data_IF_560380031477
#
_entry.id   IF_560380031477
#
_cell.length_a   1.000
_cell.length_b   1.000
_cell.length_c   1.000
_cell.angle_alpha   90.00
_cell.angle_beta   90.00
_cell.angle_gamma   90.00
#
_symmetry.space_group_name_H-M   'P 1'
#
loop_
_entity.id
_entity.type
_entity.pdbx_description
1 polymer ?
#
# COMPACT_ATOMS: atom_id res chain seq x y z
N UNK A 1 -32.24 -4.57 4.16
CA UNK A 1 -31.25 -5.74 5.38
C UNK A 1 -30.64 -6.44 3.89
N UNK A 2 -29.00 -5.87 3.62
CA UNK A 2 -28.18 -6.55 2.74
C UNK A 2 -28.22 -7.81 2.91
N UNK A 3 -28.52 -8.81 2.42
CA UNK A 3 -27.67 -10.32 2.72
C UNK A 3 -26.03 -10.55 3.12
N UNK A 4 -25.95 -10.71 3.98
CA UNK A 4 -24.30 -10.80 4.24
C UNK A 4 -23.59 -11.85 2.96
N UNK A 5 -22.90 -10.74 2.06
CA UNK A 5 -21.94 -11.37 0.93
C UNK A 5 -21.22 -11.77 1.04
N UNK A 6 -21.14 -13.19 1.24
CA UNK A 6 -19.37 -13.78 1.57
C UNK A 6 -18.72 -13.66 0.47
N UNK A 7 -17.42 -13.39 0.76
CA UNK A 7 -16.16 -13.38 -0.11
C UNK A 7 -15.63 -15.09 0.17
N UNK A 8 -15.30 -15.36 -1.48
CA UNK A 8 -14.56 -16.34 -1.61
C UNK A 8 -13.28 -16.58 -1.04
N UNK A 9 -12.93 -17.24 -0.71
CA UNK A 9 -11.20 -17.85 -0.22
C UNK A 9 -9.96 -17.39 -0.85
N UNK A 10 -10.35 -17.65 -2.13
CA UNK A 10 -9.53 -17.43 -3.30
C UNK A 10 -9.91 -16.32 -4.41
N UNK A 11 -10.71 -15.10 -3.60
CA UNK A 11 -11.27 -13.96 -4.47
C UNK A 11 -10.05 -13.11 -5.12
N UNK A 12 -8.93 -13.14 -4.32
CA UNK A 12 -7.90 -12.55 -4.53
C UNK A 12 -6.96 -12.96 -4.90
N UNK A 13 -6.97 -14.34 -5.33
CA UNK A 13 -5.94 -15.77 -5.52
C UNK A 13 -4.87 -15.14 -6.82
N UNK A 14 -3.34 -15.42 -6.05
CA UNK A 14 -2.33 -14.92 -7.49
C UNK A 14 -1.91 -13.06 -7.34
N UNK A 15 -2.74 -12.29 -6.33
CA UNK A 15 -3.02 -10.95 -6.52
C UNK A 15 -1.92 -10.22 -5.43
N UNK A 16 -1.00 -9.40 -5.99
CA UNK A 16 -0.38 -8.89 -4.45
C UNK A 16 -1.22 -7.27 -4.89
N UNK A 17 -1.13 -7.29 -3.01
CA UNK A 17 -2.01 -6.00 -2.65
C UNK A 17 -0.96 -4.87 -2.23
N UNK A 18 -0.71 -3.89 -2.97
CA UNK A 18 0.37 -2.75 -2.20
C UNK A 18 -0.24 -2.22 -0.57
N UNK A 19 0.17 -2.14 0.45
CA UNK A 19 0.17 -1.88 1.77
C UNK A 19 0.63 -0.42 1.79
N UNK A 20 0.22 0.90 2.09
CA UNK A 20 1.17 1.91 2.10
C UNK A 20 0.51 2.46 3.41
N UNK A 21 1.11 2.47 4.89
CA UNK A 21 0.69 3.19 6.00
C UNK A 21 2.23 3.92 6.45
N UNK A 22 1.50 4.67 6.86
CA UNK A 22 2.75 5.63 7.68
C UNK A 22 1.53 6.63 8.53
N UNK A 23 2.47 7.52 9.68
CA UNK A 23 2.05 7.94 10.87
C UNK A 23 0.95 9.39 10.45
N UNK A 24 -0.07 9.52 10.74
CA UNK A 24 -0.87 10.84 10.33
C UNK A 24 -0.68 11.93 11.60
N UNK A 25 -0.57 13.08 11.62
CA UNK A 25 -0.65 14.37 12.37
C UNK A 25 -2.02 14.49 12.75
N UNK A 26 -2.70 13.79 11.92
CA UNK A 26 -4.49 14.09 12.39
C UNK A 26 -5.35 13.35 12.84
N UNK A 27 -4.47 11.92 13.49
CA UNK A 27 -5.12 11.01 14.22
C UNK A 27 -5.83 11.36 15.60
N UNK A 28 -5.16 12.31 16.25
CA UNK A 28 -5.99 12.94 17.72
C UNK A 28 -7.16 13.81 17.68
N UNK A 29 -6.96 14.65 16.20
CA UNK A 29 -8.36 15.35 15.78
C UNK A 29 -9.00 14.65 15.18
N UNK A 30 -9.04 13.38 14.92
CA UNK A 30 -10.42 12.67 14.29
C UNK A 30 -10.63 11.58 15.63
N UNK A 31 -10.21 11.79 17.01
CA UNK A 31 -10.48 10.84 17.84
C UNK A 31 -9.41 9.40 18.00
N UNK A 32 -8.76 9.44 16.89
CA UNK A 32 -7.87 8.23 16.60
C UNK A 32 -6.43 8.44 17.39
N UNK A 33 -5.91 6.97 17.62
CA UNK A 33 -4.51 6.95 18.34
C UNK A 33 -3.68 5.98 17.10
N UNK A 34 -2.64 5.70 17.19
CA UNK A 34 -1.74 4.60 16.32
C UNK A 34 -1.98 3.43 16.46
N UNK A 35 -2.58 3.04 17.92
CA UNK A 35 -3.55 1.87 18.15
C UNK A 35 -4.71 1.24 17.09
N UNK A 36 -4.75 2.55 16.22
CA UNK A 36 -6.09 2.35 15.19
C UNK A 36 -5.26 2.32 13.97
N UNK A 37 -4.58 2.70 13.78
CA UNK A 37 -4.01 2.71 12.39
C UNK A 37 -3.32 0.80 12.30
N UNK A 38 -2.24 0.66 13.31
CA UNK A 38 -2.24 -0.69 13.79
C UNK A 38 -2.89 -1.94 13.64
N UNK A 39 -4.66 -1.78 13.94
CA UNK A 39 -5.48 -2.50 13.46
C UNK A 39 -5.90 -2.26 12.48
N UNK A 40 -6.21 -1.37 11.46
CA UNK A 40 -6.34 -1.24 10.09
C UNK A 40 -5.16 -2.15 9.26
N UNK A 41 -3.81 -1.84 9.63
CA UNK A 41 -2.50 -2.90 9.08
C UNK A 41 -2.90 -4.35 9.31
N UNK A 42 -3.33 -4.74 10.50
CA UNK A 42 -3.71 -6.24 10.90
C UNK A 42 -4.93 -6.55 9.55
N UNK A 43 -6.34 -5.65 10.29
CA UNK A 43 -7.20 -6.15 9.79
C UNK A 43 -7.44 -6.32 8.21
N UNK A 44 -6.94 -5.42 7.74
CA UNK A 44 -6.45 -4.96 5.71
C UNK A 44 -5.91 -6.02 5.69
N UNK A 45 -4.43 -6.70 6.27
CA UNK A 45 -3.49 -7.80 5.91
C UNK A 45 -4.30 -8.80 6.23
N UNK A 46 -4.83 -9.22 7.40
CA UNK A 46 -5.34 -10.64 7.50
C UNK A 46 -6.81 -10.79 6.27
N UNK A 47 -7.67 -9.64 5.75
CA UNK A 47 -8.58 -10.19 5.31
C UNK A 47 -7.94 -10.50 3.66
N UNK A 48 -6.80 -9.43 3.17
CA UNK A 48 -5.82 -9.99 1.69
C UNK A 48 -5.65 -11.52 1.76
N UNK A 49 -5.30 -11.86 3.07
CA UNK A 49 -5.05 -13.17 2.92
C UNK A 49 -5.46 -14.16 2.85
N UNK A 50 -6.62 -13.80 3.87
CA UNK A 50 -7.72 -14.74 3.85
C UNK A 50 -8.66 -14.81 2.37
N UNK A 51 -8.39 -13.75 1.87
CA UNK A 51 -9.10 -13.96 0.31
C UNK A 51 -8.14 -14.64 -0.68
N UNK A 52 -7.06 -15.24 -0.70
CA UNK A 52 -5.74 -15.31 -1.23
C UNK A 52 -4.68 -14.81 -1.65
N UNK A 53 -4.67 -13.37 -1.48
CA UNK A 53 -4.10 -12.15 -2.08
C UNK A 53 -2.30 -12.62 -0.97
N UNK A 54 -1.73 -11.49 -1.76
CA UNK A 54 -0.25 -11.63 -1.27
C UNK A 54 -0.38 -10.11 -0.50
N UNK A 55 -0.03 -9.69 0.34
CA UNK A 55 0.16 -8.17 0.84
C UNK A 55 1.51 -7.84 0.51
N UNK A 56 1.84 -6.93 -0.05
CA UNK A 56 3.17 -6.09 -0.82
C UNK A 56 3.32 -4.83 0.56
N UNK A 57 4.65 -4.95 1.29
CA UNK A 57 4.81 -3.96 2.20
C UNK A 57 5.95 -2.73 1.64
N UNK A 58 6.10 -1.89 1.96
CA UNK A 58 6.89 -0.87 1.95
C UNK A 58 8.00 -1.24 3.62
N UNK A 59 8.89 -1.81 4.14
CA UNK A 59 9.22 -2.50 5.25
C UNK A 59 10.17 -1.17 6.01
N UNK A 60 9.74 -1.45 7.49
CA UNK A 60 10.28 -0.48 8.40
C UNK A 60 10.32 -1.94 9.23
N UNK A 61 11.73 -2.56 9.29
CA UNK A 61 12.37 -3.51 10.09
C UNK A 61 12.52 -3.29 11.57
N UNK A 62 12.07 -1.99 12.34
CA UNK A 62 12.18 -1.39 13.40
C UNK A 62 11.11 -2.21 14.20
N UNK A 63 11.77 -2.54 15.42
CA UNK A 63 10.74 -3.67 16.66
C UNK A 63 9.85 -2.05 16.81
N UNK A 64 8.62 -3.08 16.74
CA UNK A 64 6.58 -2.82 17.39
C UNK A 64 6.94 -2.22 15.77
N UNK A 65 6.90 -1.86 14.60
CA UNK A 65 6.70 -1.53 13.26
C UNK A 65 5.47 -2.49 12.79
N UNK A 66 4.65 -1.98 11.84
CA UNK A 66 3.52 -2.11 11.12
C UNK A 66 3.95 -3.69 10.31
N UNK A 67 5.70 -3.68 10.16
CA UNK A 67 6.07 -4.82 9.46
C UNK A 67 5.73 -5.88 10.18
N UNK A 68 6.40 -6.25 11.74
CA UNK A 68 5.83 -7.23 12.82
C UNK A 68 3.85 -7.68 12.60
N UNK A 69 3.34 -6.58 13.01
CA UNK A 69 2.24 -7.10 12.77
C UNK A 69 1.20 -7.79 11.56
N UNK A 70 2.29 -7.55 10.62
CA UNK A 70 1.85 -8.10 8.69
C UNK A 70 2.58 -9.56 9.21
N UNK A 71 4.23 -9.98 9.79
CA UNK A 71 4.32 -11.53 9.83
C UNK A 71 3.65 -12.02 10.86
N UNK A 72 3.29 -11.42 11.91
CA UNK A 72 2.26 -12.23 12.85
C UNK A 72 1.10 -12.33 12.29
N UNK A 73 0.37 -11.31 11.07
CA UNK A 73 -1.20 -12.19 10.87
C UNK A 73 -1.00 -12.90 9.32
N UNK A 74 0.35 -13.25 9.01
CA UNK A 74 0.81 -13.79 7.82
C UNK A 74 1.16 -15.58 8.25
N UNK A 75 2.03 -15.45 9.30
CA UNK A 75 2.05 -16.74 10.48
C UNK A 75 0.16 -17.41 10.85
N UNK A 76 -0.19 -16.82 11.22
CA UNK A 76 -1.67 -17.30 12.05
C UNK A 76 -2.58 -17.62 10.77
N UNK A 77 -2.48 -16.13 9.55
CA UNK A 77 -3.25 -16.80 8.43
C UNK A 77 -3.24 -16.94 7.06
N UNK A 78 -2.02 -17.26 7.08
CA UNK A 78 -1.33 -17.33 5.76
C UNK A 78 -1.52 -18.97 5.42
N UNK A 79 -1.93 -19.91 5.75
CA UNK A 79 -1.65 -21.02 5.62
C UNK A 79 -0.97 -22.08 5.18
N UNK A 80 0.42 -21.47 5.58
CA UNK A 80 1.92 -21.40 5.22
C UNK A 80 1.97 -21.12 4.02
N UNK A 81 1.55 -20.85 3.32
CA UNK A 81 1.51 -19.85 1.37
C UNK A 81 2.61 -18.53 2.55
N UNK A 82 3.55 -18.47 1.04
CA UNK A 82 4.09 -17.14 1.11
C UNK A 82 3.26 -16.00 0.68
N UNK A 83 2.95 -15.30 1.44
CA UNK A 83 1.55 -14.35 1.63
C UNK A 83 1.80 -13.06 1.60
N UNK A 84 3.20 -12.50 2.00
CA UNK A 84 3.57 -11.84 2.82
C UNK A 84 4.86 -11.10 1.96
N UNK A 85 4.97 -9.72 1.31
CA UNK A 85 6.58 -9.20 0.69
C UNK A 85 6.87 -7.68 1.38
N UNK A 86 8.12 -8.69 2.02
CA UNK A 86 8.57 -7.00 2.22
C UNK A 86 9.54 -6.17 1.26
N UNK A 87 8.92 -5.17 1.04
CA UNK A 87 10.54 -4.59 -0.36
C UNK A 87 10.67 -3.26 0.78
N UNK A 88 12.42 -3.22 0.82
CA UNK A 88 12.94 -2.94 0.91
C UNK A 88 14.11 -1.81 0.01
N UNK A 89 13.87 -0.62 0.28
CA UNK A 89 15.04 0.31 -1.24
C UNK A 89 16.47 0.18 -0.62
N UNK A 90 17.48 0.03 -1.01
CA UNK A 90 18.74 0.34 -1.06
C UNK A 90 19.53 1.23 0.09
N UNK A 91 18.54 2.26 0.23
CA UNK A 91 19.24 3.39 1.13
C UNK A 91 18.98 3.03 2.61
N UNK A 92 17.92 1.56 2.78
CA UNK A 92 17.24 1.31 4.17
C UNK A 92 18.08 -0.19 4.12
N UNK A 93 17.95 -1.22 3.31
CA UNK A 93 18.67 -2.45 3.26
C UNK A 93 20.41 -2.18 3.55
N UNK A 94 21.34 -1.14 2.87
CA UNK A 94 22.34 -0.78 3.23
C UNK A 94 22.80 -0.50 5.14
N UNK A 95 21.80 0.55 5.29
CA UNK A 95 21.88 0.68 6.85
C UNK A 95 21.99 -0.56 7.37
N UNK A 96 21.79 -1.59 6.79
CA UNK A 96 21.17 -3.13 8.24
C UNK A 96 22.99 -3.60 7.51
N UNK A 97 23.35 -4.80 9.01
CA UNK A 97 23.68 -5.71 8.52
C UNK A 97 23.28 -7.11 7.92
N UNK A 98 24.53 -7.61 7.15
CA UNK A 98 24.00 -9.20 6.28
C UNK A 98 23.35 -10.00 7.46
N UNK A 99 23.77 -9.85 9.04
CA UNK A 99 22.96 -10.85 9.99
C UNK A 99 21.34 -10.32 9.96
N UNK A 100 21.56 -9.23 10.18
CA UNK A 100 19.95 -8.49 10.37
C UNK A 100 19.08 -8.81 8.85
N UNK A 101 19.60 -8.59 7.83
CA UNK A 101 18.96 -8.98 6.72
C UNK A 101 18.44 -10.20 6.50
N UNK A 102 19.24 -11.37 6.87
CA UNK A 102 19.54 -13.14 6.90
C UNK A 102 18.31 -12.92 8.35
N UNK A 103 18.14 -12.45 9.24
CA UNK A 103 17.18 -12.99 10.34
C UNK A 103 15.75 -12.23 9.67
N UNK A 104 16.08 -11.00 9.25
CA UNK A 104 14.75 -10.47 8.50
C UNK A 104 14.15 -11.47 7.78
N UNK A 105 14.49 -11.95 6.65
CA UNK A 105 14.46 -13.01 6.04
C UNK A 105 13.62 -14.49 6.33
N UNK A 106 14.79 -14.93 7.19
CA UNK A 106 14.28 -16.14 8.16
C UNK A 106 13.06 -15.83 9.14
N UNK A 107 12.60 -14.55 9.70
CA UNK A 107 11.42 -14.50 10.53
C UNK A 107 10.48 -14.23 10.03
N UNK A 108 10.53 -13.86 8.36
CA UNK A 108 9.25 -14.23 7.28
C UNK A 108 9.28 -15.51 6.98
N UNK A 109 10.29 -16.62 6.89
CA UNK A 109 9.75 -18.01 7.18
C UNK A 109 9.29 -18.52 5.58
N UNK A 110 8.74 -18.96 5.91
CA UNK A 110 7.46 -19.97 4.90
C UNK A 110 6.40 -18.90 4.37
N UNK A 111 6.06 -18.14 5.22
CA UNK A 111 4.99 -17.25 4.70
C UNK A 111 5.13 -16.20 4.09
N UNK A 112 6.34 -15.84 3.60
CA UNK A 112 6.77 -14.22 3.20
C UNK A 112 8.08 -14.26 2.29
N UNK A 113 8.42 -13.24 1.67
CA UNK A 113 9.79 -13.17 1.17
C UNK A 113 10.28 -11.69 1.48
N UNK A 114 11.34 -11.48 2.07
CA UNK A 114 12.31 -10.12 1.81
C UNK A 114 12.68 -9.79 0.34
N UNK A 115 12.34 -8.30 -0.11
CA UNK A 115 12.51 -8.26 -2.16
C UNK A 115 13.49 -6.72 -1.38
N UNK A 116 14.43 -7.15 -1.46
CA UNK A 116 15.74 -5.91 -2.22
C UNK A 116 15.33 -5.19 -3.43
N UNK A 117 15.21 -4.14 -3.39
CA UNK A 117 15.38 -3.10 -4.68
C UNK A 117 16.70 -2.20 -4.39
N UNK A 118 17.02 -1.83 -5.30
CA UNK A 118 18.51 -0.97 -6.25
C UNK A 118 18.21 0.55 -6.03
N UNK A 119 18.90 1.55 -5.91
CA UNK A 119 18.54 2.42 -6.57
C UNK A 119 18.33 2.73 -8.13
N UNK A 120 18.94 1.79 -8.83
CA UNK A 120 18.71 1.72 -10.32
C UNK A 120 17.51 0.55 -10.68
N UNK A 121 16.75 0.62 -9.58
CA UNK A 121 14.97 -0.54 -9.43
C UNK A 121 15.25 -2.07 -9.83
N UNK A 122 16.43 -2.88 -9.61
CA UNK A 122 16.77 -3.90 -10.06
C UNK A 122 16.51 -4.71 -8.35
N UNK A 123 16.60 -6.05 -8.65
CA UNK A 123 16.49 -6.49 -7.36
C UNK A 123 17.67 -7.61 -7.01
N UNK A 124 17.62 -7.42 -5.89
CA UNK A 124 19.21 -7.69 -5.48
C UNK A 124 19.01 -8.46 -4.36
N UNK A 125 19.96 -9.74 -4.25
CA UNK A 125 19.65 -11.08 -3.69
C UNK A 125 20.19 -10.83 -2.40
N UNK A 126 19.36 -11.52 -0.97
CA UNK A 126 19.87 -11.14 0.33
C UNK A 126 20.83 -11.29 0.96
N UNK A 127 21.45 -12.49 0.04
CA UNK A 127 22.93 -12.55 0.07
C UNK A 127 23.90 -12.13 -0.35
N UNK A 128 23.71 -10.93 -1.08
CA UNK A 128 24.57 -10.07 -1.78
C UNK A 128 24.41 -8.93 -1.76
N UNK A 129 23.59 -8.45 -0.39
CA UNK A 129 23.23 -6.75 -0.32
C UNK A 129 24.44 -5.66 0.26
N UNK A 130 25.72 -6.07 0.51
CA UNK A 130 26.51 -4.98 0.48
C UNK A 130 27.92 -4.92 -0.01
N UNK A 131 27.75 -4.98 -1.18
CA UNK A 131 29.14 -4.24 -2.08
C UNK A 131 29.91 -2.91 -1.81
N UNK A 132 31.04 -2.69 -2.10
CA UNK A 132 31.50 -1.83 -1.36
C UNK A 132 31.29 -0.56 -2.86
N UNK A 133 30.01 -0.57 -2.85
CA UNK A 133 29.33 0.62 -4.00
C UNK A 133 28.97 1.66 -3.50
N UNK A 134 29.16 3.10 -3.90
CA UNK A 134 28.92 4.66 -3.01
C UNK A 134 27.80 4.45 -2.39
N UNK A 135 27.34 5.15 -1.05
CA UNK A 135 26.21 5.31 -0.95
C UNK A 135 24.93 6.00 -1.70
N UNK A 136 23.57 5.37 -1.87
CA UNK A 136 23.11 5.62 -2.64
C UNK A 136 22.31 6.79 -2.40
N UNK A 137 21.94 7.95 -3.07
CA UNK A 137 20.66 8.73 -3.03
C UNK A 137 19.75 7.97 -2.15
N UNK A 138 19.20 8.51 -1.21
CA UNK A 138 18.12 7.94 -0.26
C UNK A 138 16.73 8.42 -1.17
N UNK A 139 16.16 9.10 -1.80
CA UNK A 139 15.63 9.42 -2.48
C UNK A 139 14.94 9.04 -3.92
N UNK A 140 16.35 8.68 -4.69
CA UNK A 140 16.11 7.61 -5.52
C UNK A 140 16.06 6.66 -5.28
N UNK A 141 16.73 5.90 -4.18
CA UNK A 141 16.65 4.31 -4.19
C UNK A 141 14.93 4.32 -3.28
N UNK A 142 15.03 5.13 -2.60
CA UNK A 142 13.13 5.31 -2.20
C UNK A 142 12.10 5.48 -3.52
N UNK A 143 12.29 6.00 -4.07
CA UNK A 143 11.35 6.17 -5.50
C UNK A 143 11.39 5.08 -6.42
N UNK A 144 12.87 4.05 -6.58
CA UNK A 144 12.94 3.51 -7.40
C UNK A 144 12.52 1.63 -6.90
N UNK A 145 12.47 2.13 -5.24
CA UNK A 145 11.48 0.68 -4.80
C UNK A 145 10.25 0.80 -4.67
N UNK A 146 9.41 2.00 -4.47
CA UNK A 146 8.19 2.42 -4.75
C UNK A 146 7.28 1.99 -6.27
N UNK A 147 8.64 2.30 -7.02
CA UNK A 147 8.47 2.45 -8.66
C UNK A 147 8.29 0.66 -8.85
N UNK A 148 9.01 0.05 -8.27
CA UNK A 148 8.85 -2.02 -7.88
C UNK A 148 7.24 -2.21 -7.65
N UNK A 149 6.99 -1.22 -6.79
CA UNK A 149 6.13 -2.24 -5.78
C UNK A 149 4.41 -1.57 -6.66
N UNK A 150 4.74 -0.55 -7.19
CA UNK A 150 3.56 -0.16 -8.15
C UNK A 150 3.47 -0.86 -9.34
N UNK A 151 4.69 -1.27 -9.71
CA UNK A 151 4.26 -2.02 -11.37
C UNK A 151 4.21 -3.43 -11.00
N UNK A 152 4.52 -3.87 -9.83
CA UNK A 152 4.25 -5.54 -9.56
C UNK A 152 3.01 -6.09 -8.52
N UNK A 153 2.48 -5.04 -8.13
CA UNK A 153 1.06 -5.26 -7.30
C UNK A 153 -0.17 -4.57 -8.20
N UNK A 154 -1.48 -5.92 -8.01
CA UNK A 154 -2.09 -5.60 -8.85
C UNK A 154 -3.42 -4.21 -8.35
N UNK A 155 -2.75 -4.05 -7.10
CA UNK A 155 -3.85 -2.69 -6.86
C UNK A 155 -2.89 -2.06 -5.52
N UNK A 156 -3.24 -1.20 -5.09
CA UNK A 156 -2.70 -0.40 -3.69
C UNK A 156 -4.13 0.11 -2.35
N UNK A 157 -3.90 0.00 -1.45
CA UNK A 157 -4.57 1.05 -0.07
C UNK A 157 -3.27 1.64 0.31
N UNK A 158 -3.63 2.81 0.35
CA UNK A 158 -2.91 3.88 1.28
C UNK A 158 -3.73 4.16 2.66
N UNK A 159 -3.29 4.38 3.57
CA UNK A 159 -3.76 4.80 5.04
C UNK A 159 -3.16 5.90 5.58
N UNK A 160 -3.46 6.89 6.33
CA UNK A 160 -2.76 7.77 6.93
C UNK A 160 -1.45 8.44 6.40
N UNK A 161 -0.78 9.12 6.59
CA UNK A 161 0.91 9.29 6.19
C UNK A 161 1.31 10.56 6.22
N UNK A 162 2.62 11.11 6.46
CA UNK A 162 3.08 12.21 6.40
C UNK A 162 3.04 13.10 5.42
N UNK A 163 2.56 14.16 5.82
CA UNK A 163 2.58 15.54 4.92
C UNK A 163 3.76 16.47 4.82
N UNK A 164 4.51 16.35 6.36
CA UNK A 164 5.83 17.25 6.38
C UNK A 164 6.47 16.64 7.28
N UNK A 165 7.89 16.81 7.38
CA UNK A 165 8.83 16.06 7.54
C UNK A 165 9.76 14.97 6.94
N UNK A 166 9.22 14.44 5.22
CA UNK A 166 9.08 13.93 4.93
C UNK A 166 10.50 13.50 3.92
N UNK A 167 11.26 12.57 3.51
CA UNK A 167 12.06 12.24 2.57
C UNK A 167 11.78 12.14 0.86
N UNK A 168 12.58 13.28 0.12
CA UNK A 168 12.28 13.11 -1.04
C UNK A 168 11.50 14.34 -1.51
N UNK A 169 11.58 14.63 -2.62
CA UNK A 169 10.91 15.27 -3.57
C UNK A 169 9.06 15.41 -3.23
N UNK A 170 8.23 15.04 -3.18
CA UNK A 170 7.06 14.78 -2.06
C UNK A 170 6.86 13.90 -0.94
N UNK A 171 5.73 13.99 -0.40
CA UNK A 171 5.21 13.33 0.72
C UNK A 171 5.37 11.42 0.15
N UNK A 172 6.24 10.48 0.21
CA UNK A 172 5.99 9.09 0.14
C UNK A 172 4.61 8.32 -0.23
N UNK A 173 3.48 8.84 0.94
CA UNK A 173 2.32 7.95 0.15
C UNK A 173 1.81 8.72 -1.10
N UNK A 174 1.63 10.27 -1.18
CA UNK A 174 1.15 10.59 -2.39
C UNK A 174 2.26 10.47 -3.63
N UNK A 175 3.62 9.72 -3.49
CA UNK A 175 4.42 9.57 -4.48
C UNK A 175 4.05 8.10 -5.02
N UNK A 176 3.99 7.46 -3.93
CA UNK A 176 3.14 5.94 -4.53
C UNK A 176 2.19 5.79 -4.97
N UNK A 177 1.08 7.01 -4.45
CA UNK A 177 -0.33 6.83 -5.00
C UNK A 177 -0.20 7.06 -6.69
N UNK A 178 0.21 8.30 -6.64
CA UNK A 178 1.05 8.65 -8.09
C UNK A 178 1.36 7.52 -9.22
N UNK A 179 2.61 7.11 -8.86
CA UNK A 179 3.10 5.90 -9.57
C UNK A 179 2.18 4.42 -9.41
N UNK A 180 1.13 4.57 -8.37
CA UNK A 180 0.20 3.76 -8.67
C UNK A 180 -0.65 3.98 -10.28
N UNK A 181 -1.35 5.07 -10.15
CA UNK A 181 -2.14 5.43 -11.27
C UNK A 181 -1.25 5.19 -12.41
N UNK A 182 -0.08 6.11 -12.63
CA UNK A 182 0.88 5.50 -13.30
C UNK A 182 1.15 4.17 -14.19
N UNK A 183 1.01 3.23 -13.51
CA UNK A 183 0.89 2.01 -14.15
C UNK A 183 0.16 1.37 -14.14
N UNK A 184 -1.55 2.30 -14.53
CA UNK A 184 -2.10 1.80 -14.65
C UNK A 184 -3.17 0.98 -13.87
N UNK A 185 -2.62 0.69 -12.26
CA UNK A 185 -3.03 -0.06 -11.14
C UNK A 185 -4.17 0.96 -10.05
N UNK A 186 -5.37 0.00 -9.76
CA UNK A 186 -6.31 0.49 -9.14
C UNK A 186 -5.72 1.22 -8.03
N UNK A 187 -6.36 2.41 -7.13
CA UNK A 187 -5.68 2.84 -6.39
C UNK A 187 -6.77 3.15 -4.91
N UNK A 188 -6.97 2.39 -4.11
CA UNK A 188 -7.60 2.72 -2.57
C UNK A 188 -7.00 3.86 -1.52
N UNK A 189 -8.07 4.68 -1.05
CA UNK A 189 -7.47 5.69 -0.25
C UNK A 189 -8.54 6.04 0.96
N UNK A 190 -8.18 4.80 1.89
CA UNK A 190 -8.30 5.45 3.48
C UNK A 190 -8.56 6.65 4.21
N UNK A 191 -9.26 7.51 3.35
CA UNK A 191 -9.12 8.84 4.36
C UNK A 191 -9.74 9.31 5.42
N UNK A 192 -10.14 8.16 6.10
CA UNK A 192 -10.70 8.55 7.58
C UNK A 192 -9.23 8.42 8.52
N UNK A 193 -7.99 8.16 8.32
CA UNK A 193 -7.74 8.21 9.54
C UNK A 193 -6.56 9.77 8.89
N UNK A 194 -6.76 10.61 8.16
CA UNK A 194 -6.08 11.52 7.88
C UNK A 194 -4.58 11.87 7.00
N UNK A 195 -3.87 12.95 7.08
CA UNK A 195 -2.65 12.63 6.17
C UNK A 195 -2.37 12.41 5.09
N UNK A 196 -1.51 12.13 4.34
CA UNK A 196 -1.03 12.00 2.90
C UNK A 196 -2.40 11.00 1.93
N UNK A 197 -3.30 10.13 2.72
CA UNK A 197 -4.09 9.15 2.19
C UNK A 197 -5.70 9.66 2.37
N UNK A 198 -5.31 10.78 3.18
CA UNK A 198 -7.01 11.83 3.19
C UNK A 198 -6.86 12.84 2.23
N UNK A 199 -5.74 13.24 2.01
CA UNK A 199 -5.06 14.86 0.92
C UNK A 199 -5.28 14.06 -0.45
N UNK A 200 -4.77 12.89 -0.73
CA UNK A 200 -5.46 11.83 -1.96
C UNK A 200 -6.92 11.99 -1.84
N UNK A 201 -7.58 11.11 -0.98
CA UNK A 201 -9.24 10.87 -1.11
C UNK A 201 -9.17 12.10 -1.46
N UNK A 202 -9.34 13.18 -0.82
CA UNK A 202 -9.87 14.25 -0.82
C UNK A 202 -10.32 14.79 -2.10
N UNK A 203 -8.56 14.83 -2.65
CA UNK A 203 -8.36 15.57 -4.32
C UNK A 203 -8.83 14.77 -5.18
N UNK A 204 -9.60 13.29 -5.05
CA UNK A 204 -9.69 12.57 -6.00
C UNK A 204 -11.87 12.23 -5.95
N UNK A 205 -12.17 12.73 -4.43
CA UNK A 205 -13.52 12.32 -4.15
C UNK A 205 -14.22 13.69 -3.02
N UNK A 206 -13.75 14.64 -3.26
CA UNK A 206 -14.37 15.79 -2.53
C UNK A 206 -15.67 15.68 -2.26
N UNK A 207 -16.22 14.88 -2.39
CA UNK A 207 -17.50 14.96 -2.28
C UNK A 207 -17.32 14.26 -0.76
N UNK A 208 -17.17 13.60 -0.66
CA UNK A 208 -16.56 12.37 0.37
C UNK A 208 -16.21 13.17 1.65
N UNK A 209 -16.17 14.31 2.09
CA UNK A 209 -15.20 14.88 2.74
C UNK A 209 -16.45 16.24 3.20
N UNK A 210 -17.30 16.75 3.01
CA UNK A 210 -17.95 17.91 3.00
C UNK A 210 -18.55 18.01 4.23
N UNK A 211 -19.30 16.85 5.39
CA UNK A 211 -19.95 17.50 6.38
C UNK A 211 -19.30 16.73 8.05
N UNK A 212 -17.43 16.01 7.86
CA UNK A 212 -17.49 15.52 8.81
C UNK A 212 -16.15 15.89 9.36
N UNK A 213 -15.52 16.62 8.29
CA UNK A 213 -14.19 16.77 8.62
C UNK A 213 -14.00 17.66 9.87
N UNK A 214 -12.50 17.51 10.52
CA UNK A 214 -12.37 18.91 10.47
C UNK A 214 -11.66 19.91 10.33
N UNK A 215 -11.47 21.53 10.28
CA UNK A 215 -10.99 22.78 9.62
C UNK A 215 -9.77 22.35 9.49
N UNK A 216 -9.04 23.14 8.22
CA UNK A 216 -7.49 22.57 7.79
C UNK A 216 -7.35 20.73 7.93
N UNK A 217 -8.20 20.16 7.27
CA UNK A 217 -7.79 19.12 7.33
C UNK A 217 -7.88 18.07 5.41
N UNK A 218 -6.49 17.62 5.28
CA UNK A 218 -5.68 16.81 7.00
C UNK A 218 -4.93 17.98 6.53
N UNK A 219 -3.98 18.66 7.99
CA UNK A 219 -3.02 19.36 8.04
C UNK A 219 -1.99 19.17 7.02
N UNK A 220 -1.10 20.52 6.65
CA UNK A 220 -0.33 20.42 5.96
C UNK A 220 -0.43 19.94 4.56
N UNK A 221 -1.81 19.92 3.81
CA UNK A 221 -2.26 19.48 2.89
C UNK A 221 -1.92 20.79 2.23
N UNK A 222 -2.39 22.22 2.37
CA UNK A 222 -2.27 23.28 1.07
C UNK A 222 -0.55 23.89 1.20
N UNK A 223 0.51 22.84 1.78
CA UNK A 223 1.78 23.21 2.14
C UNK A 223 2.28 23.41 0.46
N UNK A 224 2.74 24.07 -0.46
CA UNK A 224 3.00 24.30 -1.38
C UNK A 224 3.69 22.85 -2.29
N UNK A 225 4.60 22.29 -1.86
CA UNK A 225 4.85 21.28 -2.00
C UNK A 225 4.03 20.30 -2.56
N UNK A 226 3.23 19.90 -1.29
CA UNK A 226 1.90 18.88 -0.99
C UNK A 226 1.20 19.52 -1.84
N UNK A 227 0.64 20.80 -2.51
CA UNK A 227 -0.31 20.78 -3.09
C UNK A 227 0.13 20.61 -4.40
N UNK A 228 1.33 20.76 -4.92
CA UNK A 228 1.88 20.34 -6.37
C UNK A 228 1.65 18.97 -6.73
N UNK A 229 2.15 18.20 -5.56
CA UNK A 229 2.12 16.31 -5.59
C UNK A 229 0.81 16.18 -6.04
N UNK A 230 -0.20 16.72 -5.23
CA UNK A 230 -1.49 15.95 -5.37
C UNK A 230 -2.32 16.74 -6.90
N UNK A 231 -1.52 17.90 -7.28
CA UNK A 231 -2.09 18.26 -8.75
C UNK A 231 -1.32 17.65 -9.74
N UNK A 232 0.22 16.62 -9.86
CA UNK A 232 0.59 16.27 -10.52
C UNK A 232 -0.42 14.87 -10.00
N UNK A 233 -0.59 14.60 -9.33
CA UNK A 233 -1.60 12.93 -9.13
C UNK A 233 -3.08 13.25 -9.97
N UNK A 234 -3.44 14.46 -9.43
CA UNK A 234 -4.69 14.31 -9.92
C UNK A 234 -5.02 14.71 -11.59
N UNK A 235 -3.93 15.28 -12.21
CA UNK A 235 -3.75 15.53 -13.87
C UNK A 235 -3.12 14.00 -14.46
N UNK A 236 -2.35 12.91 -13.46
CA UNK A 236 -2.24 11.47 -13.60
C UNK A 236 -3.62 10.63 -13.60
N UNK A 237 -4.28 10.79 -12.96
CA UNK A 237 -5.87 10.36 -12.60
C UNK A 237 -6.83 11.05 -13.80
N UNK A 238 -7.02 12.03 -13.71
CA UNK A 238 -7.55 12.24 -15.09
C UNK A 238 -7.31 11.55 -16.24
N UNK A 239 -6.18 11.57 -16.93
CA UNK A 239 -5.20 10.70 -17.76
C UNK A 239 -5.37 9.22 -17.49
N UNK A 240 -5.68 9.00 -16.70
CA UNK A 240 -6.12 7.19 -16.53
C UNK A 240 -7.38 6.97 -16.97
N UNK A 241 -8.49 7.62 -16.80
CA UNK A 241 -9.69 7.34 -17.21
C UNK A 241 -10.53 6.28 -16.29
N UNK A 242 -10.15 6.10 -15.10
CA UNK A 242 -10.25 4.59 -13.88
C UNK A 242 -11.89 4.88 -13.13
N UNK A 243 -12.46 5.87 -13.21
CA UNK A 243 -13.03 6.61 -11.91
C UNK A 243 -14.54 5.79 -11.83
N UNK A 244 -14.54 4.98 -13.13
CA UNK A 244 -16.27 3.90 -12.98
C UNK A 244 -16.03 2.63 -12.54
N UNK A 245 -14.79 1.99 -11.92
CA UNK A 245 -14.61 0.44 -12.03
C UNK A 245 -15.17 0.08 -10.34
N UNK A 246 -15.29 0.61 -9.65
CA UNK A 246 -15.28 0.57 -8.11
C UNK A 246 -16.96 0.94 -7.83
N UNK A 247 -17.22 -0.03 -6.72
CA UNK A 247 -19.14 0.50 -6.16
C UNK A 247 -18.64 1.43 -5.55
N UNK A 248 -19.50 2.34 -5.85
CA UNK A 248 -19.66 3.90 -5.50
C UNK A 248 -19.83 3.54 -3.76
N UNK A 249 -20.81 2.70 -3.47
CA UNK A 249 -21.32 2.65 -1.71
C UNK A 249 -19.77 2.47 -0.60
N UNK A 250 -19.25 1.42 -1.15
CA UNK A 250 -18.26 0.68 -0.74
C UNK A 250 -17.06 1.49 -0.83
N UNK A 251 -16.79 2.24 -1.73
CA UNK A 251 -15.73 3.08 -2.30
C UNK A 251 -15.73 4.35 -0.76
N UNK A 252 -17.00 5.11 -0.97
CA UNK A 252 -17.34 6.21 0.32
C UNK A 252 -17.09 5.36 1.58
N UNK A 253 -17.61 4.24 1.97
CA UNK A 253 -17.27 3.68 3.31
C UNK A 253 -15.80 3.45 3.44
N UNK A 254 -15.25 2.95 2.36
CA UNK A 254 -13.88 2.82 2.87
C UNK A 254 -13.01 4.12 3.33
N UNK A 255 -13.15 5.14 2.40
CA UNK A 255 -12.87 6.45 2.39
C UNK A 255 -12.99 7.21 3.46
N UNK A 256 -14.31 7.11 4.02
CA UNK A 256 -14.71 8.12 5.26
C UNK A 256 -14.49 7.20 6.57
N UNK A 257 -14.06 5.80 6.53
CA UNK A 257 -14.63 5.26 8.09
C UNK A 257 -13.02 5.26 9.03
N UNK A 258 -13.72 5.04 9.43
CA UNK A 258 -12.54 5.24 11.03
C UNK A 258 -12.68 3.96 11.85
N UNK A 259 -13.08 2.74 10.66
CA UNK A 259 -13.40 1.32 11.89
C UNK A 259 -12.60 0.34 11.04
N UNK A 260 -11.51 -0.01 11.28
CA UNK A 260 -10.89 -1.08 10.57
C UNK A 260 -11.39 -2.38 9.63
N UNK A 261 -12.42 -3.07 10.31
CA UNK A 261 -13.24 -3.77 9.76
C UNK A 261 -13.91 -3.39 8.54
N UNK A 262 -14.39 -2.26 8.83
CA UNK A 262 -14.93 -1.72 7.07
C UNK A 262 -13.92 -1.58 6.49
N UNK A 263 -13.10 -0.92 6.84
CA UNK A 263 -11.70 -0.53 5.40
C UNK A 263 -11.09 -1.79 5.14
N UNK A 264 -11.43 -3.03 5.75
CA UNK A 264 -10.46 -4.60 5.55
C UNK A 264 -11.80 -5.25 4.56
N UNK A 265 -13.17 -4.93 4.81
CA UNK A 265 -14.08 -5.46 4.50
C UNK A 265 -14.35 -4.72 2.70
N UNK A 266 -14.30 -3.69 2.69
CA UNK A 266 -14.72 -2.63 1.62
C UNK A 266 -13.10 -2.86 0.83
N UNK A 267 -12.25 -2.91 0.78
CA UNK A 267 -10.84 -3.19 0.61
C UNK A 267 -11.19 -4.56 -0.16
N UNK A 268 -11.38 -5.85 0.25
CA UNK A 268 -11.56 -6.90 -0.27
C UNK A 268 -12.40 -6.90 -1.45
N UNK A 269 -14.10 -6.49 -0.83
CA UNK A 269 -14.75 -6.65 -1.85
C UNK A 269 -14.74 -5.44 -3.13
N UNK A 270 -14.13 -4.38 -3.01
CA UNK A 270 -13.70 -3.86 -3.70
C UNK A 270 -13.07 -4.25 -4.82
N UNK A 271 -11.45 -4.97 -4.63
CA UNK A 271 -10.50 -5.83 -5.64
C UNK A 271 -11.17 -7.13 -5.87
N UNK A 272 -11.92 -7.27 -5.28
CA UNK A 272 -13.04 -9.16 -5.47
C UNK A 272 -13.51 -8.28 -6.53
N UNK A 273 -14.49 -7.28 -6.68
CA UNK A 273 -15.41 -7.16 -7.96
C UNK A 273 -14.63 -6.55 -9.51
N UNK A 274 -13.37 -6.25 -9.30
CA UNK A 274 -12.40 -5.91 -10.22
C UNK A 274 -11.51 -7.61 -11.42
N UNK A 275 -12.32 -8.93 -10.48
CA UNK A 275 -11.85 -10.06 -11.28
C UNK A 275 -12.91 -10.46 -12.20
N UNK A 276 -14.45 -10.19 -12.34
CA UNK A 276 -15.46 -10.72 -12.66
C UNK A 276 -15.41 -10.13 -14.74
N UNK A 277 -14.59 -8.96 -14.69
CA UNK A 277 -14.28 -8.41 -16.50
C UNK A 277 -12.83 -9.22 -16.81
N UNK A 278 -11.85 -9.48 -16.69
CA UNK A 278 -11.41 -10.20 -17.24
C UNK A 278 -10.53 -11.43 -17.30
N UNK A 279 -12.06 -12.08 -17.12
CA UNK A 279 -12.01 -13.92 -17.25
C UNK A 279 -12.53 -14.01 -18.29
N UNK A 280 -13.61 -13.17 -19.34
CA UNK A 280 -13.44 -13.20 -20.73
C UNK A 280 -13.08 -13.16 -21.69
N UNK A 281 -11.66 -12.96 -21.58
CA UNK A 281 -10.72 -12.51 -22.93
C UNK A 281 -9.29 -12.90 -22.45
N UNK A 282 -9.38 -14.31 -22.73
CA UNK A 282 -8.18 -15.14 -23.41
C UNK A 282 -7.45 -15.55 -23.20
N UNK A 283 -7.04 -17.23 -22.58
CA UNK A 283 -5.78 -17.98 -22.66
C UNK A 283 -4.71 -17.59 -24.24
N UNK A 284 -3.80 -16.88 -24.05
CA UNK A 284 -2.62 -17.23 -25.13
C UNK A 284 -1.24 -16.94 -24.14
N UNK A 285 -1.17 -18.38 -23.93
CA UNK A 285 0.03 -19.42 -23.78
C UNK A 285 1.06 -18.66 -24.99
N UNK A 286 2.07 -17.93 -24.86
CA UNK A 286 2.88 -17.84 -25.91
C UNK A 286 4.01 -18.92 -25.89
N UNK A 287 4.57 -20.29 -27.16
CA UNK A 287 5.34 -21.40 -27.04
C UNK A 287 6.71 -20.60 -25.91
N UNK A 288 7.41 -21.21 -25.10
CA UNK A 288 8.88 -21.44 -25.04
C UNK A 288 9.30 -22.47 -26.09
N UNK A 289 10.18 -21.44 -27.15
CA UNK A 289 11.20 -21.99 -27.54
C UNK A 289 12.78 -22.03 -27.37
N UNK A 290 13.24 -22.85 -27.68
CA UNK A 290 14.76 -23.67 -27.56
C UNK A 290 15.72 -22.28 -27.63
#
# INVERSE_FOLDING_TARGET
MNEPSLISQDALSGRRIALSVSESLDLARLGLTEQHCRLVVAEVGRAIMLAGGTVMYGGDLRSGGYTEILIEEAQRFGGGMPVLEVTLAESVYRKLDGETLIAADRNLGGVGRLILVSESGYLVPTSDPLTEAPSPDAAVALTAMRGYVARTSAARLIVGGRLSGYSGAEPGVIEEARLTIHAGRPLLAAGGYGGAAAAVAQRLRPQDFRSWVPDDYPCHAHDPEVARALDELSDANARAGANDMFDEELLHLLTISHRPADIARATVRLLSGLVTETDEQGDYCPPFGD
#
